data_IF_386890019089
#
_entry.id   IF_386890019089
#
_cell.length_a   1.000
_cell.length_b   1.000
_cell.length_c   1.000
_cell.angle_alpha   90.00
_cell.angle_beta   90.00
_cell.angle_gamma   90.00
#
_symmetry.space_group_name_H-M   'P 1'
#
loop_
_entity.id
_entity.type
_entity.pdbx_description
1 polymer ?
#
# COMPACT_ATOMS: atom_id res chain seq x y z
N UNK A 1 -20.74 -16.40 -17.31
CA UNK A 1 -19.89 -14.84 -16.81
C UNK A 1 -20.21 -13.85 -17.55
N UNK A 2 -20.14 -14.25 -19.37
CA UNK A 2 -20.73 -13.16 -19.78
C UNK A 2 -22.19 -12.43 -19.57
N UNK A 3 -22.83 -12.83 -19.32
CA UNK A 3 -24.21 -12.16 -18.65
C UNK A 3 -23.86 -11.46 -18.03
N UNK A 4 -23.31 -12.03 -16.72
CA UNK A 4 -23.28 -11.07 -15.66
C UNK A 4 -22.37 -9.74 -15.52
N UNK A 5 -21.63 -9.89 -16.66
CA UNK A 5 -20.18 -8.94 -16.87
C UNK A 5 -21.24 -7.78 -17.96
N UNK A 6 -22.41 -7.95 -18.44
CA UNK A 6 -23.43 -6.92 -19.29
C UNK A 6 -24.42 -6.59 -18.18
N UNK A 7 -24.69 -6.86 -16.82
CA UNK A 7 -25.56 -6.28 -16.37
C UNK A 7 -26.57 -7.49 -16.11
N UNK A 8 -26.90 -8.53 -16.95
CA UNK A 8 -27.70 -9.51 -17.03
C UNK A 8 -28.04 -10.61 -15.65
N UNK A 9 -28.19 -9.98 -15.09
CA UNK A 9 -28.14 -10.38 -13.07
C UNK A 9 -29.64 -11.24 -12.97
N UNK A 10 -30.43 -11.55 -14.13
CA UNK A 10 -31.78 -12.03 -13.54
C UNK A 10 -31.52 -13.27 -14.92
N UNK A 11 -30.74 -13.61 -15.10
CA UNK A 11 -31.00 -14.51 -16.37
C UNK A 11 -30.73 -16.14 -15.79
N UNK A 12 -31.45 -16.49 -16.85
CA UNK A 12 -31.41 -17.96 -16.26
C UNK A 12 -31.07 -18.77 -17.47
N UNK A 13 -30.71 -20.01 -17.23
CA UNK A 13 -29.94 -21.18 -17.85
C UNK A 13 -30.77 -22.42 -17.64
N UNK A 14 -31.35 -22.83 -18.71
CA UNK A 14 -32.29 -24.24 -18.36
C UNK A 14 -32.19 -25.54 -19.52
N UNK A 15 -30.72 -26.33 -18.91
CA UNK A 15 -30.60 -27.25 -19.61
C UNK A 15 -31.66 -28.15 -19.34
N UNK A 16 -32.48 -28.38 -20.63
CA UNK A 16 -33.13 -29.34 -21.18
C UNK A 16 -33.01 -30.82 -21.88
N UNK A 17 -33.16 -32.00 -21.38
CA UNK A 17 -32.60 -33.38 -22.34
C UNK A 17 -34.05 -33.37 -23.35
N UNK A 18 -33.17 -33.53 -24.65
CA UNK A 18 -34.50 -33.41 -25.72
C UNK A 18 -34.43 -34.61 -26.17
N UNK A 19 -33.11 -35.40 -26.21
CA UNK A 19 -33.10 -36.71 -26.75
C UNK A 19 -31.56 -37.38 -26.29
N UNK A 20 -31.55 -38.88 -26.13
CA UNK A 20 -30.76 -39.71 -25.65
C UNK A 20 -30.80 -41.22 -26.61
N UNK A 21 -29.53 -40.90 -27.15
CA UNK A 21 -29.15 -41.58 -28.56
C UNK A 21 -28.22 -42.61 -27.42
N UNK A 22 -28.04 -44.12 -27.11
CA UNK A 22 -26.71 -44.97 -26.99
C UNK A 22 -25.94 -43.81 -25.79
N UNK A 23 -24.91 -43.80 -26.10
CA UNK A 23 -23.90 -42.90 -24.78
C UNK A 23 -23.87 -41.42 -25.25
N UNK A 24 -25.03 -40.78 -25.79
CA UNK A 24 -24.52 -39.86 -26.38
C UNK A 24 -26.50 -38.92 -25.80
N UNK A 25 -26.15 -37.65 -25.36
CA UNK A 25 -27.46 -37.01 -24.54
C UNK A 25 -27.06 -35.56 -26.04
N UNK A 26 -28.43 -35.14 -26.41
CA UNK A 26 -29.01 -34.20 -26.98
C UNK A 26 -29.42 -32.91 -25.76
N UNK A 27 -28.74 -31.92 -25.57
CA UNK A 27 -29.02 -31.01 -24.64
C UNK A 27 -29.76 -29.80 -25.09
N UNK A 28 -30.86 -28.89 -24.95
CA UNK A 28 -31.39 -28.06 -25.44
C UNK A 28 -31.20 -27.16 -24.44
N UNK A 29 -30.23 -25.86 -24.65
CA UNK A 29 -29.48 -24.85 -24.05
C UNK A 29 -30.91 -23.35 -23.80
N UNK A 30 -32.00 -23.53 -22.83
CA UNK A 30 -32.93 -22.54 -22.73
C UNK A 30 -31.90 -21.49 -22.06
N UNK A 31 -31.90 -20.17 -22.88
CA UNK A 31 -31.79 -18.97 -22.02
C UNK A 31 -32.72 -17.92 -21.79
N UNK A 32 -32.99 -17.43 -20.84
CA UNK A 32 -33.79 -16.45 -20.02
C UNK A 32 -33.04 -15.27 -20.01
N UNK A 33 -33.13 -14.12 -20.81
CA UNK A 33 -32.10 -13.18 -20.20
C UNK A 33 -32.25 -12.53 -19.36
N UNK A 34 -33.79 -12.22 -19.20
CA UNK A 34 -34.04 -10.69 -18.35
C UNK A 34 -33.97 -9.46 -18.82
N UNK A 35 -34.50 -8.65 -18.07
CA UNK A 35 -33.81 -7.17 -17.81
C UNK A 35 -32.20 -6.89 -17.66
N UNK A 36 -31.74 -5.67 -17.98
CA UNK A 36 -30.32 -5.71 -17.43
C UNK A 36 -30.21 -4.75 -15.65
N UNK A 37 -29.77 -5.42 -14.96
CA UNK A 37 -29.88 -4.77 -13.80
C UNK A 37 -29.06 -3.57 -13.49
N UNK A 38 -29.58 -2.40 -13.12
CA UNK A 38 -28.48 -1.39 -12.74
C UNK A 38 -28.47 -0.73 -11.57
N UNK A 39 -27.38 -0.64 -10.91
CA UNK A 39 -27.41 -0.26 -9.49
C UNK A 39 -27.49 0.78 -9.56
N UNK A 40 -28.28 1.00 -8.30
CA UNK A 40 -29.18 1.86 -7.36
C UNK A 40 -28.32 1.86 -6.26
N UNK A 41 -27.74 1.41 -5.05
CA UNK A 41 -27.50 2.01 -4.28
C UNK A 41 -26.10 1.01 -3.95
N UNK A 42 -25.03 1.71 -3.23
CA UNK A 42 -24.01 1.27 -2.60
C UNK A 42 -24.03 1.57 -1.44
N UNK A 43 -23.32 0.39 -0.48
CA UNK A 43 -23.36 0.83 0.91
C UNK A 43 -22.06 -0.16 1.15
N UNK A 44 -21.61 0.95 2.05
CA UNK A 44 -20.19 0.37 3.01
C UNK A 44 -20.65 -0.17 4.55
N UNK A 45 -20.32 -1.25 4.76
CA UNK A 45 -20.73 -1.54 6.48
C UNK A 45 -19.36 -1.84 7.07
N UNK A 46 -19.40 -1.79 8.36
CA UNK A 46 -18.59 -2.07 9.37
C UNK A 46 -16.72 -1.25 9.02
N UNK A 47 -17.07 -0.29 8.01
CA UNK A 47 -15.89 0.34 8.05
C UNK A 47 -15.93 1.49 8.94
N UNK A 48 -14.87 1.23 10.71
CA UNK A 48 -15.04 2.43 11.95
C UNK A 48 -13.43 3.18 11.55
N UNK A 49 -12.81 2.72 10.88
CA UNK A 49 -11.26 3.49 10.96
C UNK A 49 -11.09 4.25 9.62
N UNK A 50 -11.14 4.45 8.68
CA UNK A 50 -11.32 5.31 7.43
C UNK A 50 -12.33 6.00 7.60
N UNK A 51 -12.35 7.68 7.10
CA UNK A 51 -13.47 8.04 6.20
C UNK A 51 -14.09 7.32 5.16
N UNK A 52 -15.06 7.17 4.69
CA UNK A 52 -16.08 6.60 4.06
C UNK A 52 -15.33 6.69 2.27
N UNK A 53 -15.49 7.64 2.12
CA UNK A 53 -14.67 8.38 0.79
C UNK A 53 -13.53 7.85 0.58
N UNK A 54 -12.75 7.58 1.39
CA UNK A 54 -11.41 6.93 0.94
C UNK A 54 -11.54 5.35 0.33
N UNK A 55 -12.77 4.92 0.93
CA UNK A 55 -13.25 3.40 1.19
C UNK A 55 -13.93 3.49 -0.43
N UNK A 56 -14.72 4.53 -0.62
CA UNK A 56 -15.53 4.66 -1.45
C UNK A 56 -14.75 4.75 -3.17
N UNK A 57 -14.01 5.56 -2.90
CA UNK A 57 -13.30 5.95 -4.24
C UNK A 57 -12.53 4.79 -4.78
N UNK A 58 -11.96 3.97 -4.10
CA UNK A 58 -11.69 2.42 -4.59
C UNK A 58 -12.55 1.32 -4.86
N UNK A 59 -14.21 1.97 -4.93
CA UNK A 59 -14.91 0.71 -5.42
C UNK A 59 -14.99 1.14 -7.03
N UNK A 60 -15.23 0.52 -7.91
CA UNK A 60 -15.41 0.19 -9.63
C UNK A 60 -17.05 0.00 -9.73
N UNK A 61 -17.70 -0.56 -8.99
CA UNK A 61 -19.55 -0.08 -8.80
C UNK A 61 -19.65 1.36 -8.08
N UNK A 62 -20.33 1.77 -9.14
CA UNK A 62 -21.16 3.06 -9.14
C UNK A 62 -22.25 2.84 -8.92
N UNK A 63 -23.73 3.75 -8.50
CA UNK A 63 -24.99 4.13 -8.69
C UNK A 63 -25.15 4.47 -10.21
N UNK A 64 -26.08 3.85 -10.78
CA UNK A 64 -26.42 4.33 -12.14
C UNK A 64 -25.60 3.24 -12.97
N UNK A 65 -24.50 2.84 -12.68
CA UNK A 65 -24.16 1.87 -14.10
C UNK A 65 -24.71 0.68 -14.38
N UNK A 66 -24.50 -0.08 -14.86
CA UNK A 66 -24.86 -1.69 -15.28
C UNK A 66 -24.49 -2.60 -14.39
N UNK A 67 -25.03 -3.25 -13.81
CA UNK A 67 -24.29 -4.48 -12.63
C UNK A 67 -23.10 -5.29 -13.76
N UNK A 68 -22.35 -5.34 -13.15
CA UNK A 68 -20.88 -6.53 -13.54
C UNK A 68 -20.57 -6.74 -12.56
N UNK A 69 -20.40 -8.30 -12.54
CA UNK A 69 -19.56 -9.05 -11.80
C UNK A 69 -18.10 -8.72 -11.58
N UNK A 70 -17.38 -8.87 -12.91
CA UNK A 70 -15.83 -8.21 -12.76
C UNK A 70 -15.82 -6.78 -12.11
N UNK A 71 -16.91 -6.11 -11.74
CA UNK A 71 -16.12 -4.84 -11.22
C UNK A 71 -16.61 -4.90 -9.97
N UNK A 72 -17.63 -5.63 -9.82
CA UNK A 72 -17.76 -5.88 -8.00
C UNK A 72 -16.16 -6.85 -7.29
N UNK A 73 -15.83 -7.73 -8.00
CA UNK A 73 -14.54 -8.39 -7.63
C UNK A 73 -13.48 -7.71 -7.65
N UNK A 74 -13.22 -6.64 -9.07
CA UNK A 74 -12.44 -6.09 -8.54
C UNK A 74 -12.51 -5.05 -7.10
N UNK A 75 -13.49 -4.60 -7.02
CA UNK A 75 -13.89 -3.89 -5.91
C UNK A 75 -13.69 -4.77 -4.54
N UNK A 76 -14.00 -5.82 -4.60
CA UNK A 76 -13.39 -6.37 -3.21
C UNK A 76 -11.72 -6.30 -3.17
N UNK A 77 -10.98 -6.57 -4.34
CA UNK A 77 -9.71 -7.00 -4.58
C UNK A 77 -9.17 -5.63 -4.15
N UNK A 78 -9.82 -4.42 -4.64
CA UNK A 78 -9.37 -2.72 -4.65
C UNK A 78 -9.43 -2.83 -2.98
N UNK A 79 -10.26 -3.17 -2.23
CA UNK A 79 -10.64 -3.03 -1.05
C UNK A 79 -9.61 -3.87 -0.43
N UNK A 80 -9.29 -5.06 -0.38
CA UNK A 80 -8.57 -6.19 0.02
C UNK A 80 -7.06 -5.76 0.32
N UNK A 81 -6.45 -5.12 -1.15
CA UNK A 81 -5.02 -4.30 -0.98
C UNK A 81 -5.23 -3.20 -0.30
N UNK A 82 -6.10 -2.12 0.05
CA UNK A 82 -5.60 -1.25 1.11
C UNK A 82 -5.14 -2.10 2.20
N UNK A 83 -5.36 -2.84 2.32
CA UNK A 83 -4.67 -3.99 3.81
C UNK A 83 -5.30 -3.38 5.27
N UNK A 84 -6.96 -2.42 5.23
CA UNK A 84 -7.29 -1.71 6.06
C UNK A 84 -8.42 -2.53 6.89
N UNK A 85 -8.64 -3.93 5.95
CA UNK A 85 -9.65 -4.96 6.28
C UNK A 85 -9.23 -6.03 6.58
N UNK A 86 -10.02 -7.00 7.20
CA UNK A 86 -9.60 -8.40 7.41
C UNK A 86 -10.57 -9.09 5.83
N UNK A 87 -9.03 -9.60 4.98
CA UNK A 87 -9.57 -10.03 3.95
C UNK A 87 -10.52 -11.27 3.59
N UNK A 88 -10.11 -12.09 5.23
CA UNK A 88 -10.94 -12.99 5.22
C UNK A 88 -12.76 -13.03 4.94
N UNK A 89 -12.72 -11.59 5.48
CA UNK A 89 -14.65 -11.28 6.47
C UNK A 89 -15.07 -9.99 5.47
N UNK A 90 -14.65 -10.14 4.19
CA UNK A 90 -14.90 -8.83 3.07
C UNK A 90 -15.76 -9.84 2.02
N UNK A 91 -17.04 -9.24 2.52
CA UNK A 91 -18.16 -10.34 1.94
C UNK A 91 -19.22 -9.18 0.83
N UNK A 92 -19.59 -9.42 -0.20
CA UNK A 92 -20.40 -8.55 -0.62
C UNK A 92 -22.08 -8.90 -0.84
N UNK A 93 -22.98 -8.43 -0.25
CA UNK A 93 -23.95 -8.39 0.08
C UNK A 93 -24.98 -7.52 -1.29
N UNK A 94 -25.52 -8.54 -2.05
CA UNK A 94 -25.86 -8.45 -3.22
C UNK A 94 -27.56 -8.50 -3.15
N UNK A 95 -28.64 -7.45 -3.40
CA UNK A 95 -29.65 -7.52 -3.07
C UNK A 95 -30.32 -7.37 -4.88
N UNK A 96 -31.09 -8.27 -5.41
CA UNK A 96 -31.53 -7.58 -6.68
C UNK A 96 -32.85 -7.38 -6.19
N UNK A 97 -33.84 -6.41 -7.30
CA UNK A 97 -34.81 -5.95 -7.01
C UNK A 97 -35.46 -6.40 -8.55
N UNK A 98 -36.36 -7.44 -8.61
CA UNK A 98 -36.31 -7.79 -10.45
C UNK A 98 -37.61 -7.20 -10.91
N UNK A 99 -38.43 -6.45 -9.99
CA UNK A 99 -39.49 -6.02 -10.12
C UNK A 99 -39.13 -3.86 -10.77
N UNK A 100 -38.31 -3.34 -10.33
CA UNK A 100 -37.44 -2.58 -10.96
C UNK A 100 -36.03 -2.61 -11.98
N UNK A 101 -35.63 -3.66 -12.11
CA UNK A 101 -34.44 -3.99 -13.24
C UNK A 101 -33.41 -2.99 -12.30
N UNK A 102 -33.96 -3.14 -10.74
CA UNK A 102 -32.23 -2.67 -10.37
C UNK A 102 -31.75 -4.04 -8.91
N UNK A 103 -30.45 -2.79 -8.66
CA UNK A 103 -29.53 -4.03 -7.45
C UNK A 103 -28.69 -3.23 -6.74
N UNK A 104 -29.08 -3.29 -5.16
CA UNK A 104 -28.26 -2.91 -3.97
C UNK A 104 -27.19 -3.31 -3.96
N UNK A 105 -25.73 -3.27 -4.08
CA UNK A 105 -24.78 -3.78 -3.77
C UNK A 105 -24.11 -3.07 -2.10
N UNK A 106 -24.06 -3.93 -0.97
CA UNK A 106 -23.62 -3.92 -0.12
C UNK A 106 -21.73 -4.48 0.31
N UNK A 107 -21.30 -3.74 0.68
CA UNK A 107 -20.16 -3.77 0.83
C UNK A 107 -19.59 -4.28 3.01
N UNK A 108 -19.89 -5.36 3.04
CA UNK A 108 -19.38 -5.68 4.60
C UNK A 108 -17.76 -5.64 4.76
N UNK A 109 -17.57 -5.17 5.87
CA UNK A 109 -16.01 -5.02 6.15
C UNK A 109 -15.67 -5.24 7.81
N UNK A 110 -14.71 -6.05 7.60
CA UNK A 110 -13.82 -5.74 8.86
C UNK A 110 -12.69 -4.89 9.15
N UNK A 111 -12.81 -4.20 9.63
CA UNK A 111 -11.63 -2.97 10.44
C UNK A 111 -10.33 -3.69 11.11
N UNK A 112 -9.34 -3.76 10.16
CA UNK A 112 -8.02 -3.96 10.97
C UNK A 112 -7.34 -3.26 11.33
N UNK A 113 -6.83 -3.32 12.64
CA UNK A 113 -5.41 -1.86 12.69
C UNK A 113 -4.08 -2.92 11.71
N UNK A 114 -3.45 -1.99 10.92
CA UNK A 114 -2.41 -2.58 10.24
C UNK A 114 -1.24 -1.37 10.87
N UNK A 115 -0.99 -0.68 11.58
CA UNK A 115 -0.13 0.31 12.02
C UNK A 115 1.03 -0.91 12.37
N UNK A 116 2.23 -0.80 12.69
CA UNK A 116 3.64 -1.55 12.66
C UNK A 116 4.68 -0.98 13.60
N UNK A 117 4.97 -1.81 14.62
CA UNK A 117 5.87 -1.63 15.38
C UNK A 117 7.41 -2.19 15.36
N UNK A 118 8.57 -2.02 14.59
CA UNK A 118 9.27 -2.83 14.25
C UNK A 118 10.35 -2.60 15.39
N UNK A 119 11.02 -3.65 16.07
CA UNK A 119 12.56 -3.37 16.57
C UNK A 119 13.05 -4.56 16.27
N UNK A 120 14.46 -4.33 15.96
CA UNK A 120 15.59 -5.24 15.49
C UNK A 120 16.81 -4.88 16.34
N UNK A 121 17.69 -5.40 16.65
CA UNK A 121 18.78 -5.43 17.16
C UNK A 121 19.81 -6.61 16.95
N UNK A 122 21.03 -5.74 16.53
CA UNK A 122 21.91 -7.15 15.79
C UNK A 122 23.32 -6.81 16.73
N UNK A 123 24.02 -7.63 16.57
CA UNK A 123 25.58 -7.96 17.20
C UNK A 123 26.14 -7.64 16.36
N UNK A 124 27.36 -7.21 15.67
CA UNK A 124 28.32 -7.11 15.17
C UNK A 124 29.20 -6.48 15.84
N UNK A 125 31.17 -6.71 14.63
CA UNK A 125 32.26 -6.34 15.33
C UNK A 125 32.57 -4.68 16.17
N UNK A 126 31.19 -4.00 15.30
CA UNK A 126 31.11 -2.72 15.82
C UNK A 126 30.34 -2.42 17.05
N UNK A 127 30.03 -3.39 17.71
CA UNK A 127 29.22 -3.68 19.11
C UNK A 127 27.65 -3.99 18.61
N UNK A 128 26.52 -3.26 19.05
CA UNK A 128 25.04 -3.60 19.22
C UNK A 128 24.94 -2.18 18.22
N UNK A 129 23.83 -2.85 17.49
CA UNK A 129 23.23 -1.62 16.08
C UNK A 129 21.73 -1.93 16.77
N UNK A 130 20.95 -1.11 17.04
CA UNK A 130 19.19 -1.02 17.16
C UNK A 130 18.91 -0.26 16.38
N UNK A 131 17.82 -0.79 15.27
CA UNK A 131 16.34 -0.29 14.68
C UNK A 131 15.16 -0.10 15.33
N UNK A 132 14.72 1.16 15.28
CA UNK A 132 13.31 1.24 15.14
C UNK A 132 12.60 1.42 14.27
N UNK A 133 11.63 0.98 14.12
CA UNK A 133 10.07 1.64 12.66
C UNK A 133 9.14 2.01 13.30
N UNK A 134 8.21 3.37 13.05
CA UNK A 134 7.01 2.94 13.30
C UNK A 134 6.03 3.32 12.19
N UNK A 135 4.92 2.88 11.67
CA UNK A 135 4.71 2.72 10.39
C UNK A 135 3.16 2.73 10.96
N UNK A 136 2.61 3.90 10.53
CA UNK A 136 1.06 4.14 10.44
C UNK A 136 0.70 4.25 9.04
N UNK A 137 -0.43 3.70 9.07
CA UNK A 137 -1.24 3.42 7.59
C UNK A 137 -1.98 3.93 7.63
N UNK A 138 -2.94 4.60 8.76
CA UNK A 138 -4.06 5.36 8.39
C UNK A 138 -3.60 6.60 8.97
N UNK A 139 -2.63 7.34 8.53
CA UNK A 139 -2.36 8.76 8.70
C UNK A 139 -3.19 9.52 8.01
N UNK A 140 -3.44 10.87 8.60
CA UNK A 140 -4.39 12.17 7.78
C UNK A 140 -3.73 13.50 8.15
N UNK A 141 -2.94 13.72 7.16
CA UNK A 141 -2.41 14.85 7.08
C UNK A 141 -3.35 16.08 7.33
N UNK A 142 -4.43 16.31 6.71
CA UNK A 142 -5.51 17.25 6.79
C UNK A 142 -6.12 17.47 8.36
N UNK A 143 -6.57 15.93 9.01
CA UNK A 143 -6.22 16.31 10.32
C UNK A 143 -5.38 16.70 11.30
N UNK A 144 -4.26 16.57 10.82
CA UNK A 144 -2.89 17.10 11.80
C UNK A 144 -3.03 18.84 11.61
N UNK A 145 -3.62 19.45 10.35
CA UNK A 145 -3.22 21.00 10.04
C UNK A 145 -4.77 20.93 10.75
N UNK A 146 -6.05 20.03 10.98
CA UNK A 146 -6.88 20.93 11.59
C UNK A 146 -7.16 20.17 13.08
N UNK A 147 -6.54 19.92 13.78
CA UNK A 147 -6.09 18.93 15.36
C UNK A 147 -7.83 19.45 16.08
N UNK A 148 -8.87 20.31 15.44
CA UNK A 148 -9.88 20.16 16.27
C UNK A 148 -11.10 19.21 16.41
N UNK A 149 -11.56 19.28 15.08
CA UNK A 149 -12.33 18.33 14.25
C UNK A 149 -12.86 16.76 14.71
N UNK A 150 -11.64 15.91 14.23
CA UNK A 150 -11.54 14.66 13.77
C UNK A 150 -10.68 13.98 14.45
N UNK A 151 -9.94 14.01 15.74
CA UNK A 151 -8.54 13.61 16.57
C UNK A 151 -8.87 12.39 16.79
N UNK A 152 -8.39 11.16 15.82
CA UNK A 152 -8.92 9.64 16.24
C UNK A 152 -7.90 9.06 16.77
N UNK A 153 -7.20 9.20 18.30
CA UNK A 153 -5.99 8.61 18.76
C UNK A 153 -4.89 9.20 18.89
N UNK A 154 -3.69 8.68 19.15
CA UNK A 154 -2.77 9.73 19.28
C UNK A 154 -2.04 10.30 18.42
N UNK A 155 -2.74 10.08 17.19
CA UNK A 155 -2.08 10.67 15.54
C UNK A 155 -3.34 10.68 14.44
N UNK A 156 -3.34 11.62 13.73
CA UNK A 156 -4.51 11.90 13.28
C UNK A 156 -4.64 10.63 12.20
N UNK A 157 -5.40 10.28 12.00
CA UNK A 157 -6.04 9.25 11.31
C UNK A 157 -7.54 9.26 10.71
N UNK A 158 -7.61 8.60 9.17
CA UNK A 158 -9.02 8.31 8.49
C UNK A 158 -8.26 8.95 7.40
N UNK A 159 -7.52 9.17 6.95
CA UNK A 159 -7.57 9.19 4.97
C UNK A 159 -6.93 7.62 4.53
N UNK A 160 -5.93 7.34 5.08
CA UNK A 160 -5.57 5.93 4.64
C UNK A 160 -4.01 6.22 3.86
N UNK A 161 -3.61 7.18 4.50
CA UNK A 161 -1.84 7.64 4.20
C UNK A 161 -0.91 7.07 5.08
N UNK A 162 0.11 6.86 4.76
CA UNK A 162 1.14 6.55 5.39
C UNK A 162 1.99 7.36 5.79
N UNK A 163 2.64 7.20 7.12
CA UNK A 163 3.75 7.97 7.63
C UNK A 163 4.80 6.55 8.51
N UNK A 164 5.83 7.05 8.04
CA UNK A 164 6.84 6.11 8.28
C UNK A 164 7.88 6.82 9.06
N UNK A 165 8.20 6.52 10.08
CA UNK A 165 9.48 7.10 11.11
C UNK A 165 10.18 6.18 11.12
N UNK A 166 11.43 5.91 10.80
CA UNK A 166 12.69 4.89 11.72
C UNK A 166 14.00 5.69 11.99
N UNK A 167 14.34 5.05 12.72
CA UNK A 167 15.68 5.74 13.28
C UNK A 167 16.72 4.22 13.79
N UNK A 168 17.91 4.00 13.14
CA UNK A 168 19.19 3.20 13.56
C UNK A 168 20.09 3.65 13.80
N UNK A 169 20.57 2.87 14.96
CA UNK A 169 21.86 3.29 15.89
C UNK A 169 22.68 2.77 16.22
N UNK A 170 24.43 2.37 16.00
CA UNK A 170 24.96 1.44 16.43
C UNK A 170 26.18 2.75 17.59
N UNK A 171 25.36 3.28 18.57
CA UNK A 171 25.65 3.76 19.79
C UNK A 171 26.64 5.30 19.19
N UNK A 172 28.17 4.39 18.34
CA UNK A 172 29.60 4.85 18.42
C UNK A 172 29.62 5.72 16.71
N UNK A 173 29.25 4.43 16.01
CA UNK A 173 29.63 4.35 14.60
C UNK A 173 28.73 4.85 13.55
N UNK A 174 27.40 4.63 13.97
CA UNK A 174 26.72 5.22 12.77
C UNK A 174 25.21 5.44 13.57
N UNK A 175 24.52 6.18 12.79
CA UNK A 175 23.16 6.83 13.22
C UNK A 175 22.56 7.14 11.92
N UNK A 176 21.23 6.85 11.84
CA UNK A 176 20.11 7.36 10.78
C UNK A 176 18.79 7.58 11.21
N UNK A 177 18.25 8.10 10.47
CA UNK A 177 17.28 8.43 10.75
C UNK A 177 16.36 8.89 9.42
N UNK A 178 15.56 8.00 9.69
CA UNK A 178 14.54 8.62 8.23
C UNK A 178 12.83 8.77 8.84
N UNK A 179 12.29 9.81 7.81
CA UNK A 179 10.62 9.99 7.60
C UNK A 179 10.59 10.06 6.24
N UNK A 180 9.74 8.93 6.00
CA UNK A 180 8.90 8.77 4.82
C UNK A 180 7.35 9.33 4.89
N UNK A 181 6.66 9.66 4.39
CA UNK A 181 5.16 9.81 3.82
C UNK A 181 4.40 9.69 2.34
N UNK A 182 3.29 9.09 2.36
CA UNK A 182 2.38 8.25 1.53
C UNK A 182 1.48 8.59 1.21
N UNK A 183 0.82 8.85 -0.11
CA UNK A 183 -0.59 9.02 -0.18
C UNK A 183 -0.94 8.43 -1.48
N UNK A 184 -1.99 7.84 -1.61
CA UNK A 184 -2.16 6.67 -2.19
C UNK A 184 -2.99 7.42 -3.53
N UNK A 185 -4.03 8.63 -2.93
CA UNK A 185 -4.62 9.21 -3.63
C UNK A 185 -4.57 10.55 -3.68
N UNK A 186 -2.96 11.26 -3.45
CA UNK A 186 -2.80 12.59 -3.88
C UNK A 186 -4.00 13.35 -4.60
N UNK A 187 -4.71 14.31 -3.56
CA UNK A 187 -4.90 15.92 -4.50
C UNK A 187 -6.88 14.94 -4.85
N UNK A 188 -7.09 13.71 -3.63
CA UNK A 188 -8.38 12.97 -3.30
C UNK A 188 -9.43 12.16 -4.86
N UNK A 189 -9.06 13.30 -6.09
CA UNK A 189 -10.02 12.92 -7.28
C UNK A 189 -9.63 11.44 -8.18
N UNK A 190 -8.31 11.20 -8.71
CA UNK A 190 -7.85 10.41 -8.89
C UNK A 190 -6.46 9.06 -8.27
N UNK A 191 -6.27 8.24 -8.71
CA UNK A 191 -5.65 7.62 -7.86
C UNK A 191 -4.16 7.98 -8.18
N UNK A 192 -3.72 9.17 -7.95
CA UNK A 192 -2.26 9.47 -7.98
C UNK A 192 -1.66 8.98 -6.68
N UNK A 193 -0.40 8.15 -6.53
CA UNK A 193 0.56 8.05 -5.67
C UNK A 193 1.56 9.75 -5.84
N UNK A 194 1.58 9.58 -4.64
CA UNK A 194 2.82 11.17 -4.13
C UNK A 194 3.63 10.41 -2.95
N UNK A 195 4.96 10.84 -2.47
CA UNK A 195 5.75 10.08 -1.73
C UNK A 195 6.54 10.97 -1.51
N UNK A 196 6.53 11.25 -0.13
CA UNK A 196 7.70 12.36 -0.07
C UNK A 196 9.28 11.34 1.15
N UNK A 197 10.35 11.27 1.30
CA UNK A 197 11.03 11.14 2.20
C UNK A 197 12.06 12.09 2.60
N UNK A 198 12.65 11.59 3.62
CA UNK A 198 13.54 12.60 4.28
C UNK A 198 14.53 11.55 4.66
N UNK A 199 16.06 11.59 4.84
CA UNK A 199 16.73 10.99 5.60
C UNK A 199 18.16 11.75 5.57
N UNK A 200 18.50 11.30 7.15
CA UNK A 200 19.82 12.14 7.87
C UNK A 200 20.78 10.44 8.36
N UNK A 201 21.91 10.30 7.70
CA UNK A 201 22.41 9.07 8.40
C UNK A 201 24.30 10.00 8.41
N UNK A 202 24.96 9.77 9.79
CA UNK A 202 26.25 9.86 10.12
C UNK A 202 26.51 8.70 10.46
N UNK A 203 27.80 8.80 9.97
CA UNK A 203 28.77 7.81 10.16
C UNK A 203 30.56 8.16 10.63
N UNK A 204 30.74 7.39 11.53
CA UNK A 204 32.22 7.67 12.05
C UNK A 204 33.36 6.85 11.99
N UNK A 205 34.57 7.45 11.62
CA UNK A 205 35.84 6.37 11.67
C UNK A 205 35.31 5.01 11.20
N UNK A 206 35.22 4.37 9.83
CA UNK A 206 35.44 3.17 9.37
C UNK A 206 36.25 3.27 7.66
N UNK A 207 36.98 2.09 7.61
CA UNK A 207 37.72 1.51 6.46
C UNK A 207 37.38 2.02 5.72
N UNK A 208 37.95 2.30 4.52
CA UNK A 208 37.20 2.64 2.89
C UNK A 208 36.52 1.61 2.37
N UNK A 209 36.58 0.20 2.82
CA UNK A 209 35.72 -0.94 2.50
C UNK A 209 34.23 -1.12 3.06
N UNK A 210 34.32 -0.71 4.40
CA UNK A 210 33.08 -0.80 4.99
C UNK A 210 32.48 0.69 4.16
N UNK A 211 32.88 1.33 3.76
CA UNK A 211 32.15 2.63 3.23
C UNK A 211 30.71 2.25 1.91
N UNK A 212 31.16 1.41 1.14
CA UNK A 212 30.51 1.27 0.02
C UNK A 212 29.01 0.12 0.14
N UNK A 213 29.26 -1.18 1.11
CA UNK A 213 28.28 -1.84 1.49
C UNK A 213 27.10 -1.29 2.18
N UNK A 214 27.81 -0.52 3.68
CA UNK A 214 26.89 -0.24 4.61
C UNK A 214 26.01 0.71 4.57
N UNK A 215 26.46 2.09 3.29
CA UNK A 215 25.96 2.93 2.94
C UNK A 215 24.71 2.53 2.01
N UNK A 216 25.55 1.71 0.96
CA UNK A 216 24.23 1.77 0.05
C UNK A 216 23.15 0.78 0.44
N UNK A 217 23.14 -0.29 1.28
CA UNK A 217 22.60 -1.05 2.13
C UNK A 217 21.56 -0.22 2.53
N UNK A 218 22.07 0.76 3.33
CA UNK A 218 21.40 1.53 4.44
C UNK A 218 20.42 2.70 3.09
N UNK A 219 20.77 3.26 2.31
CA UNK A 219 20.32 3.33 1.92
C UNK A 219 18.60 2.77 0.51
N UNK A 220 19.64 1.75 0.20
CA UNK A 220 18.33 0.84 -0.45
C UNK A 220 17.32 0.11 0.87
N UNK A 221 17.95 0.01 1.67
CA UNK A 221 16.61 -0.44 3.34
C UNK A 221 15.40 0.73 3.17
N UNK A 222 16.58 2.15 3.62
CA UNK A 222 15.54 2.87 3.91
C UNK A 222 13.78 3.43 2.71
N UNK A 223 15.08 3.25 1.66
CA UNK A 223 14.14 3.31 0.70
C UNK A 223 13.21 2.78 0.15
N UNK A 224 13.66 0.93 0.26
CA UNK A 224 12.68 -0.03 0.20
C UNK A 224 11.72 -0.38 1.19
N UNK A 225 11.60 -0.70 2.26
CA UNK A 225 11.36 -0.76 3.74
C UNK A 225 9.74 0.58 3.86
N UNK A 226 10.62 1.55 3.23
CA UNK A 226 9.25 2.61 3.27
C UNK A 226 8.38 2.47 1.94
N UNK A 227 8.62 1.88 0.88
CA UNK A 227 7.62 1.55 -0.55
C UNK A 227 7.22 0.08 -0.66
N UNK A 228 7.66 -1.02 0.05
CA UNK A 228 7.26 -2.10 -0.05
C UNK A 228 7.28 -3.07 1.31
N UNK A 229 7.79 -2.20 2.12
CA UNK A 229 7.23 -3.32 3.65
C UNK A 229 8.31 -4.33 3.85
N UNK A 230 9.29 -4.91 3.03
CA UNK A 230 9.87 -5.32 2.95
C UNK A 230 11.35 -5.76 3.44
N UNK A 231 12.16 -5.66 4.95
CA UNK A 231 13.38 -5.40 4.37
C UNK A 231 14.16 -6.36 4.80
N UNK A 232 15.57 -5.99 3.19
CA UNK A 232 16.18 -7.46 2.99
C UNK A 232 17.50 -7.29 3.95
N UNK A 233 17.72 -8.27 4.93
CA UNK A 233 18.94 -8.08 6.32
C UNK A 233 20.00 -8.54 4.69
N UNK A 234 20.75 -8.26 4.72
CA UNK A 234 22.22 -8.01 4.30
C UNK A 234 23.24 -8.43 5.29
N UNK A 235 23.43 -9.75 5.37
CA UNK A 235 24.76 -9.69 6.62
C UNK A 235 25.77 -9.67 5.72
N UNK A 236 26.56 -8.35 5.93
CA UNK A 236 28.04 -8.33 5.47
C UNK A 236 29.31 -9.06 6.21
N UNK A 237 30.21 -9.57 5.32
CA UNK A 237 31.31 -10.62 6.22
C UNK A 237 32.31 -9.11 7.17
N UNK A 238 31.98 -9.59 8.11
CA UNK A 238 33.22 -8.57 9.01
C UNK A 238 34.41 -9.47 9.18
N UNK A 239 35.38 -8.53 8.36
CA UNK A 239 36.75 -9.12 8.48
C UNK A 239 37.62 -7.72 9.26
N UNK A 240 38.40 -8.64 10.61
CA UNK A 240 39.22 -7.52 11.52
C UNK A 240 39.66 -6.35 11.35
N UNK A 241 39.39 -5.52 11.92
CA UNK A 241 40.09 -4.50 11.59
C UNK A 241 40.09 -3.80 13.38
N UNK A 242 41.58 -3.56 13.81
CA UNK A 242 42.32 -3.14 14.74
C UNK A 242 41.89 -1.88 15.24
N UNK A 243 41.00 -1.37 16.32
CA UNK A 243 40.24 0.11 16.55
C UNK A 243 41.42 1.17 16.30
N UNK A 244 40.92 2.23 15.71
CA UNK A 244 41.44 3.07 15.60
C UNK A 244 40.00 4.12 15.34
N UNK A 245 39.35 4.59 16.69
CA UNK A 245 38.06 4.81 16.55
C UNK A 245 38.75 6.14 16.20
N UNK A 246 38.26 7.32 15.59
CA UNK A 246 38.62 8.91 15.75
C UNK A 246 37.08 9.92 15.43
N UNK A 247 36.29 9.96 16.11
CA UNK A 247 35.73 10.66 16.48
C UNK A 247 35.02 12.08 15.63
N UNK A 248 36.12 12.54 14.90
CA UNK A 248 36.02 13.18 14.33
C UNK A 248 36.12 13.97 12.87
N UNK A 249 36.30 12.36 12.47
CA UNK A 249 36.11 11.57 11.03
C UNK A 249 34.87 11.36 10.81
N UNK A 250 34.25 11.91 10.22
CA UNK A 250 32.42 11.54 9.92
C UNK A 250 32.28 12.10 8.47
N UNK A 251 31.49 11.01 8.22
CA UNK A 251 30.46 11.14 6.53
C UNK A 251 29.27 11.27 7.31
N UNK A 252 28.85 12.29 6.82
CA UNK A 252 27.10 12.75 6.85
C UNK A 252 26.40 12.95 6.00
N UNK A 253 24.97 12.44 5.67
CA UNK A 253 24.18 11.84 4.45
C UNK A 253 22.94 13.10 4.74
N UNK A 254 22.59 13.49 3.84
CA UNK A 254 21.54 14.13 4.11
C UNK A 254 20.55 13.38 2.15
N UNK A 255 19.54 12.98 2.79
CA UNK A 255 18.77 12.85 1.41
C UNK A 255 16.92 13.26 1.27
N UNK A 256 16.87 14.07 0.32
CA UNK A 256 15.12 14.20 0.10
C UNK A 256 15.27 13.26 -0.99
N UNK A 257 14.07 12.38 -1.30
CA UNK A 257 13.14 12.01 -2.06
C UNK A 257 11.78 12.34 -2.58
N UNK A 258 11.27 12.28 -3.55
CA UNK A 258 10.18 13.02 -4.03
C UNK A 258 9.13 11.93 -4.74
N UNK A 259 8.73 11.24 -4.81
CA UNK A 259 8.00 10.64 -5.87
C UNK A 259 6.42 10.80 -6.42
N UNK A 260 5.94 10.65 -7.60
CA UNK A 260 4.40 10.67 -8.19
C UNK A 260 4.61 9.15 -8.87
N UNK A 261 3.78 8.74 -8.46
CA UNK A 261 2.67 7.76 -9.42
C UNK A 261 1.50 8.34 -10.24
N UNK A 262 1.03 7.68 -11.67
CA UNK A 262 0.23 7.99 -12.19
C UNK A 262 -0.47 6.42 -12.42
N UNK A 263 -1.66 6.06 -11.92
CA UNK A 263 -2.04 5.29 -12.52
C UNK A 263 -2.88 5.50 -14.46
N UNK A 264 -2.23 4.59 -15.05
CA UNK A 264 -2.80 4.72 -16.79
C UNK A 264 -3.83 4.86 -16.96
N UNK A 265 -4.35 4.96 -18.02
CA UNK A 265 -5.86 4.44 -18.71
C UNK A 265 -5.49 3.67 -20.30
N UNK A 266 -4.54 4.02 -20.64
CA UNK A 266 -4.08 3.15 -21.96
C UNK A 266 -2.61 2.57 -21.09
N UNK A 267 -2.59 1.09 -21.92
CA UNK A 267 -3.23 0.11 -22.30
C UNK A 267 -4.47 -0.26 -21.96
N UNK A 268 -4.62 0.04 -20.50
CA UNK A 268 -5.36 -0.43 -19.00
C UNK A 268 -4.93 0.86 -18.05
N UNK A 269 -5.87 0.52 -16.92
CA UNK A 269 -5.67 0.85 -15.74
C UNK A 269 -4.90 -0.22 -14.53
N UNK A 270 -4.36 -1.29 -15.50
CA UNK A 270 -3.45 -2.16 -14.49
C UNK A 270 -2.13 -1.62 -14.05
N UNK A 271 -1.61 -0.68 -15.54
CA UNK A 271 -0.05 0.23 -15.81
C UNK A 271 -0.19 1.31 -14.64
N UNK A 272 0.83 1.48 -14.20
CA UNK A 272 0.91 2.78 -13.37
C UNK A 272 2.34 3.11 -13.69
N UNK A 273 2.70 4.19 -13.89
CA UNK A 273 4.00 5.28 -14.32
C UNK A 273 4.13 5.79 -13.04
N UNK A 274 5.43 5.66 -13.14
CA UNK A 274 5.97 6.49 -11.66
C UNK A 274 7.40 6.99 -11.85
N UNK A 275 7.58 8.34 -11.41
CA UNK A 275 8.74 9.00 -11.73
C UNK A 275 9.31 9.55 -10.10
N UNK A 276 10.56 9.66 -9.86
CA UNK A 276 10.85 10.05 -8.83
C UNK A 276 12.15 10.94 -9.06
N UNK A 277 12.20 12.11 -8.14
CA UNK A 277 13.66 12.98 -8.28
C UNK A 277 14.02 12.65 -6.33
N UNK A 278 15.48 12.41 -6.29
CA UNK A 278 15.99 12.54 -5.26
C UNK A 278 17.22 13.59 -5.19
N UNK A 279 17.16 14.01 -3.79
CA UNK A 279 18.73 14.64 -3.87
C UNK A 279 19.58 14.20 -2.83
N UNK A 280 20.93 13.93 -2.72
CA UNK A 280 21.69 13.94 -1.37
C UNK A 280 22.76 14.53 -1.42
N UNK A 281 23.01 14.94 -0.76
CA UNK A 281 24.56 16.01 -0.29
C UNK A 281 24.96 15.10 1.04
N UNK A 282 26.13 15.14 0.64
CA UNK A 282 27.41 14.70 1.17
C UNK A 282 28.23 15.63 2.40
N UNK A 283 28.53 15.78 3.13
CA UNK A 283 29.42 16.24 4.55
C UNK A 283 30.36 15.59 4.77
N UNK A 284 31.49 15.75 4.05
CA UNK A 284 32.86 15.04 5.15
C UNK A 284 33.78 16.04 5.83
N UNK A 285 33.85 15.34 7.04
CA UNK A 285 34.76 16.05 8.02
C UNK A 285 36.06 15.11 7.92
N UNK A 286 37.08 15.83 7.86
CA UNK A 286 38.48 15.33 8.51
C UNK A 286 38.97 14.29 7.48
N UNK A 287 38.62 13.72 6.78
CA UNK A 287 38.88 12.78 5.56
C UNK A 287 40.07 13.40 4.83
N UNK A 288 41.17 12.74 5.02
CA UNK A 288 42.75 12.88 4.22
C UNK A 288 42.43 12.04 2.86
N UNK A 289 41.63 11.43 2.05
CA UNK A 289 41.64 10.43 0.89
C UNK A 289 40.16 11.55 0.00
N UNK A 290 41.37 12.61 -0.72
CA UNK A 290 40.82 12.89 -1.74
C UNK A 290 41.89 14.15 -2.55
#
# INVERSE_FOLDING_TARGET
NLYYNTGYLFYSLDPVEVNIVGDSIDLEMRIFEGRQATINKVSINGNNRLYENVVRRELRTRPGQLFSREDLMRSMREIQQMGHFDPEQIQPDIQPKPEDGTVDIGYDLVSKANDQVEFSAGWGQTGIIGKLSLKFTNFSVANLLHPGENYRGILPQGDGQTLTISGQTNAKYYQSYSVSFYDPWFGGKRPNAFSVSAFYSRQTDISSRYYNDAYMNSYYNSYYSGMYGYGMYNYGNYNNYENYYDPDKSIQMWGLAVMFGKRLKWPDDYFQFTAELSYQRYILSDWQYF
#
